data_IF_415183991886
#
_entry.id   IF_415183991886
#
_cell.length_a   1.000
_cell.length_b   1.000
_cell.length_c   1.000
_cell.angle_alpha   90.00
_cell.angle_beta   90.00
_cell.angle_gamma   90.00
#
_symmetry.space_group_name_H-M   'P 1'
#
loop_
_entity.id
_entity.type
_entity.pdbx_description
1 polymer ?
#
# COMPACT_ATOMS: atom_id res chain seq x y z
N UNK A 1 -58.01 -11.00 -1.30
CA UNK A 1 -56.57 -11.25 -1.29
C UNK A 1 -55.71 -9.62 -1.75
N UNK A 2 -55.67 -8.58 -0.55
CA UNK A 2 -54.83 -7.55 -0.83
C UNK A 2 -53.45 -7.60 -1.15
N UNK A 3 -52.71 -7.24 -1.87
CA UNK A 3 -51.45 -7.31 -2.18
C UNK A 3 -50.39 -6.33 -1.32
N UNK A 4 -50.05 -6.44 0.17
CA UNK A 4 -49.36 -5.63 0.78
C UNK A 4 -47.79 -4.83 -0.11
N UNK A 5 -48.23 -3.90 -0.21
CA UNK A 5 -46.89 -3.41 -1.20
C UNK A 5 -46.10 -3.07 -0.13
N UNK A 6 -44.83 -3.64 0.01
CA UNK A 6 -43.81 -3.33 0.72
C UNK A 6 -42.98 -1.72 0.42
N UNK A 7 -43.37 -0.92 1.37
CA UNK A 7 -42.34 0.32 0.79
C UNK A 7 -41.20 0.31 1.04
N UNK A 8 -40.00 0.00 0.46
CA UNK A 8 -38.68 -0.26 0.37
C UNK A 8 -37.95 1.27 0.10
N UNK A 9 -38.47 2.28 1.47
CA UNK A 9 -37.40 3.23 1.18
C UNK A 9 -35.99 3.12 0.89
N UNK A 10 -35.54 3.26 -0.05
CA UNK A 10 -34.22 3.36 -0.68
C UNK A 10 -33.74 5.27 -0.38
N UNK A 11 -33.93 5.83 0.58
CA UNK A 11 -33.21 6.92 0.20
C UNK A 11 -31.68 6.64 0.56
N UNK A 12 -31.14 6.87 -0.88
CA UNK A 12 -29.75 7.00 -0.78
C UNK A 12 -29.64 8.61 -0.37
N UNK A 13 -28.66 8.37 0.82
CA UNK A 13 -28.49 9.47 1.90
C UNK A 13 -27.48 10.50 0.78
N UNK A 14 -27.43 11.50 0.18
CA UNK A 14 -26.99 12.21 -0.36
C UNK A 14 -25.42 12.31 0.75
N UNK A 15 -23.94 12.35 -0.10
CA UNK A 15 -22.52 12.46 0.95
C UNK A 15 -22.66 13.84 1.50
N UNK A 16 -23.24 14.95 0.91
CA UNK A 16 -23.13 16.25 1.82
C UNK A 16 -24.02 15.95 3.13
N UNK A 17 -25.03 15.43 3.17
CA UNK A 17 -25.78 15.01 4.37
C UNK A 17 -24.85 14.01 5.40
N UNK A 18 -23.97 13.36 5.08
CA UNK A 18 -23.26 12.43 5.86
C UNK A 18 -21.72 12.88 6.12
N UNK A 19 -20.97 13.68 5.18
CA UNK A 19 -20.20 14.10 5.29
C UNK A 19 -20.05 15.57 6.01
N UNK A 20 -18.63 16.15 6.55
CA UNK A 20 -18.47 17.42 6.54
C UNK A 20 -17.70 18.04 5.75
N UNK A 21 -18.60 19.19 5.17
CA UNK A 21 -17.95 20.02 4.32
C UNK A 21 -16.02 19.99 3.79
N UNK A 22 -15.60 20.29 3.08
CA UNK A 22 -14.53 20.32 3.02
C UNK A 22 -13.40 21.26 3.46
N UNK A 23 -13.75 22.40 3.89
CA UNK A 23 -13.38 23.54 4.13
C UNK A 23 -13.76 23.40 5.64
N UNK A 24 -14.66 22.51 6.21
CA UNK A 24 -14.90 22.32 7.82
C UNK A 24 -13.54 21.97 8.41
N UNK A 25 -12.72 22.86 8.76
CA UNK A 25 -11.59 22.52 9.74
C UNK A 25 -11.66 22.60 11.29
N UNK A 26 -13.00 22.49 11.53
CA UNK A 26 -13.16 21.52 12.90
C UNK A 26 -13.18 20.18 12.99
N UNK A 27 -13.74 19.45 11.35
CA UNK A 27 -13.91 18.50 11.51
C UNK A 27 -11.96 17.87 11.43
N UNK A 28 -11.62 16.70 11.99
CA UNK A 28 -10.12 16.21 12.51
C UNK A 28 -9.27 15.47 10.65
N UNK A 29 -10.77 14.83 10.24
CA UNK A 29 -10.11 14.29 8.73
C UNK A 29 -10.17 15.27 7.90
N UNK A 30 -10.62 16.66 7.70
CA UNK A 30 -10.25 17.55 6.96
C UNK A 30 -9.07 18.48 6.96
N UNK A 31 -8.40 18.86 8.33
CA UNK A 31 -7.26 19.19 8.75
C UNK A 31 -6.42 18.18 8.30
N UNK A 32 -6.40 16.56 8.75
CA UNK A 32 -5.42 15.56 8.49
C UNK A 32 -5.33 15.80 6.89
N UNK A 33 -6.26 15.55 6.29
CA UNK A 33 -6.08 16.13 4.66
C UNK A 33 -5.11 16.99 4.28
N UNK A 34 -5.80 18.27 4.92
CA UNK A 34 -5.08 20.05 4.45
C UNK A 34 -3.50 19.27 4.67
N UNK A 35 -3.08 19.21 6.32
CA UNK A 35 -2.06 19.19 6.60
C UNK A 35 -1.03 18.33 5.85
N UNK A 36 -1.67 17.12 5.41
CA UNK A 36 -0.65 16.31 5.11
C UNK A 36 -0.69 16.06 2.80
N UNK A 37 -1.07 16.87 2.49
CA UNK A 37 -1.41 17.19 1.38
C UNK A 37 -0.20 16.82 0.39
N UNK A 38 1.23 17.94 1.07
CA UNK A 38 1.84 18.03 0.28
C UNK A 38 2.70 16.53 0.24
N UNK A 39 2.76 16.22 1.71
CA UNK A 39 3.15 14.89 2.00
C UNK A 39 2.80 13.52 1.19
N UNK A 40 1.43 13.46 0.84
CA UNK A 40 0.15 12.60 0.25
C UNK A 40 0.86 13.18 -0.93
N UNK A 41 1.01 14.16 -1.86
CA UNK A 41 1.39 13.79 -3.01
C UNK A 41 2.52 13.50 -3.99
N UNK A 42 3.74 13.70 -2.63
CA UNK A 42 5.01 13.45 -2.72
C UNK A 42 4.71 11.63 -2.66
N UNK A 43 4.78 11.08 -1.76
CA UNK A 43 4.40 9.77 -1.57
C UNK A 43 3.51 8.93 -3.11
N UNK A 44 2.37 9.70 -3.61
CA UNK A 44 1.98 9.37 -4.74
C UNK A 44 2.77 8.91 -6.10
N UNK A 45 3.23 10.31 -5.98
CA UNK A 45 4.94 10.24 -7.08
C UNK A 45 5.90 9.81 -7.24
N UNK A 46 6.10 9.25 -6.02
CA UNK A 46 7.03 8.31 -5.58
C UNK A 46 6.34 6.28 -6.13
N UNK A 47 5.19 6.29 -5.02
CA UNK A 47 4.61 5.05 -5.99
C UNK A 47 4.20 4.89 -7.20
N UNK A 48 3.68 5.61 -7.42
CA UNK A 48 3.52 5.90 -9.30
C UNK A 48 4.51 5.40 -9.92
N UNK A 49 5.53 5.98 -9.68
CA UNK A 49 7.27 5.68 -10.56
C UNK A 49 7.77 4.66 -10.16
N UNK A 50 7.62 4.03 -8.63
CA UNK A 50 8.11 2.87 -8.43
C UNK A 50 6.90 1.32 -8.76
N UNK A 51 5.75 1.40 -9.50
CA UNK A 51 4.73 0.44 -9.73
C UNK A 51 4.82 0.03 -10.64
N UNK A 52 5.64 1.16 -11.81
CA UNK A 52 6.49 1.04 -13.32
C UNK A 52 7.09 0.03 -13.64
N UNK A 53 7.60 -0.19 -12.34
CA UNK A 53 8.93 -1.30 -12.89
C UNK A 53 8.21 -2.31 -12.01
N UNK A 54 7.72 -2.36 -10.81
CA UNK A 54 6.91 -3.42 -9.98
C UNK A 54 6.03 -4.40 -10.66
N UNK A 55 5.46 -3.93 -11.92
CA UNK A 55 4.64 -4.17 -12.74
C UNK A 55 5.14 -5.24 -13.75
N UNK A 56 6.55 -5.13 -13.84
CA UNK A 56 7.33 -6.29 -14.53
C UNK A 56 8.38 -6.64 -13.53
N UNK A 57 8.20 -6.75 -12.49
CA UNK A 57 8.96 -8.01 -11.63
C UNK A 57 8.24 -7.94 -10.25
N UNK A 58 7.36 -9.25 -10.54
CA UNK A 58 7.03 -9.82 -8.88
C UNK A 58 7.66 -9.55 -7.69
N UNK A 59 9.26 -9.51 -7.74
CA UNK A 59 10.04 -9.80 -7.05
C UNK A 59 9.69 -8.46 -5.87
N UNK A 60 9.73 -7.41 -7.03
CA UNK A 60 9.83 -6.13 -6.54
C UNK A 60 8.49 -5.55 -5.96
N UNK A 61 7.49 -5.90 -6.54
CA UNK A 61 6.11 -5.88 -5.87
C UNK A 61 5.98 -6.46 -4.48
N UNK A 62 6.94 -7.41 -4.42
CA UNK A 62 6.19 -8.65 -3.39
C UNK A 62 7.10 -7.70 -2.01
N UNK A 63 8.27 -7.10 -1.78
CA UNK A 63 8.85 -6.82 -1.15
C UNK A 63 8.21 -5.33 -0.70
N UNK A 64 7.85 -4.37 -1.56
CA UNK A 64 6.61 -3.47 -1.28
C UNK A 64 5.29 -4.07 -0.37
N UNK A 65 4.67 -5.28 -0.74
CA UNK A 65 3.75 -5.69 0.01
C UNK A 65 4.12 -6.29 1.67
N UNK A 66 5.25 -6.63 1.21
CA UNK A 66 5.89 -7.51 2.28
C UNK A 66 6.52 -6.14 3.45
N UNK A 67 7.01 -5.05 2.90
CA UNK A 67 6.43 -3.74 4.00
C UNK A 67 5.87 -3.04 4.52
N UNK A 68 4.51 -3.34 4.11
CA UNK A 68 3.44 -2.76 4.30
C UNK A 68 2.68 -3.59 4.85
N UNK A 69 2.61 -5.14 4.90
CA UNK A 69 2.02 -6.22 5.39
C UNK A 69 2.88 -5.89 7.04
N UNK A 70 3.80 -5.74 7.51
CA UNK A 70 4.34 -5.64 8.91
C UNK A 70 3.73 -4.30 9.50
N UNK A 71 3.58 -3.01 8.70
CA UNK A 71 3.57 -2.29 9.38
C UNK A 71 1.46 -2.59 9.32
N UNK A 72 0.79 -2.74 8.89
CA UNK A 72 -0.65 -3.37 8.99
C UNK A 72 -0.49 -4.16 10.16
N UNK A 73 -0.21 -5.07 9.96
CA UNK A 73 0.12 -6.03 10.99
C UNK A 73 0.42 -5.78 12.35
N UNK A 74 0.61 -4.68 12.30
CA UNK A 74 1.44 -3.80 13.94
C UNK A 74 0.55 -2.98 14.51
N UNK A 75 0.12 -2.56 12.83
CA UNK A 75 -1.18 -1.46 13.37
C UNK A 75 -2.46 -2.74 14.55
N UNK A 76 -2.85 -3.64 13.30
CA UNK A 76 -3.59 -3.98 13.86
C UNK A 76 -3.93 -4.97 15.33
N UNK A 77 -2.02 -5.62 15.41
CA UNK A 77 -2.14 -6.89 16.29
C UNK A 77 -2.05 -5.29 17.67
N UNK A 78 -1.15 -4.50 17.31
CA UNK A 78 -1.60 -3.61 18.70
C UNK A 78 -2.47 -2.75 19.22
N UNK A 79 -3.70 -2.63 18.04
CA UNK A 79 -5.01 -2.16 18.53
C UNK A 79 -5.88 -3.07 19.03
N UNK A 80 -5.83 -4.65 18.38
CA UNK A 80 -6.15 -5.73 19.26
C UNK A 80 -5.76 -5.83 20.65
N UNK A 81 -4.91 -6.23 21.07
CA UNK A 81 -4.16 -5.19 22.43
C UNK A 81 -5.01 -4.05 23.37
N UNK A 82 -5.12 -3.05 22.45
CA UNK A 82 -5.80 -1.90 23.08
C UNK A 82 -7.11 -2.37 23.33
N UNK A 83 -8.03 -3.37 22.45
CA UNK A 83 -9.02 -3.67 23.01
C UNK A 83 -9.66 -4.74 23.70
N UNK A 84 -8.18 -4.93 24.34
CA UNK A 84 -8.27 -6.34 25.81
C UNK A 84 -8.24 -4.62 26.54
N UNK A 85 -7.90 -4.00 26.79
CA UNK A 85 -7.94 -2.91 27.78
C UNK A 85 -9.36 -2.19 28.30
N UNK A 86 -9.49 -1.79 29.59
CA UNK A 86 -10.78 -1.19 29.84
C UNK A 86 -10.78 0.19 30.18
N UNK A 87 -10.37 1.23 29.15
CA UNK A 87 -9.84 2.81 29.49
C UNK A 87 -10.73 3.22 28.15
N UNK A 88 -11.04 4.51 28.01
CA UNK A 88 -11.44 4.99 27.44
C UNK A 88 -11.18 5.40 25.77
N UNK A 89 -10.37 4.69 25.92
CA UNK A 89 -9.49 5.03 24.21
C UNK A 89 -9.85 3.66 23.60
N UNK A 90 -10.16 3.02 24.17
CA UNK A 90 -10.77 1.13 23.74
C UNK A 90 -12.10 1.87 23.56
N UNK A 91 -13.33 2.18 23.84
CA UNK A 91 -14.14 2.52 23.45
C UNK A 91 -14.49 3.26 22.22
N UNK A 92 -13.36 3.96 22.09
CA UNK A 92 -13.23 5.23 21.00
C UNK A 92 -13.47 4.52 20.03
N UNK A 93 -11.92 3.65 19.97
CA UNK A 93 -11.79 2.93 19.14
C UNK A 93 -12.05 1.65 18.09
N UNK A 94 -13.05 1.14 19.15
CA UNK A 94 -14.24 0.02 18.97
C UNK A 94 -15.13 0.95 17.88
N UNK A 95 -15.63 2.02 18.02
CA UNK A 95 -16.56 3.12 17.03
C UNK A 95 -15.80 2.81 15.85
N UNK A 96 -14.85 3.27 15.71
CA UNK A 96 -14.43 3.64 14.72
C UNK A 96 -13.44 2.20 14.04
N UNK A 97 -13.10 1.45 14.57
CA UNK A 97 -12.24 0.29 13.58
C UNK A 97 -14.14 -0.34 13.08
N UNK A 98 -13.73 -1.14 12.04
CA UNK A 98 -14.70 -2.06 11.31
C UNK A 98 -13.80 -2.92 10.85
N UNK A 99 -14.30 -4.63 10.84
CA UNK A 99 -13.29 -5.69 11.27
C UNK A 99 -12.94 -5.62 9.36
N UNK A 100 -13.56 -5.58 8.96
CA UNK A 100 -13.56 -5.47 7.39
C UNK A 100 -12.52 -4.39 6.86
N UNK A 101 -11.69 -3.62 7.55
CA UNK A 101 -10.67 -2.83 7.04
C UNK A 101 -9.63 -3.87 7.49
N UNK A 102 -9.23 -4.82 8.29
CA UNK A 102 -8.41 -5.38 8.41
C UNK A 102 -7.27 -6.23 7.06
N UNK A 103 -5.89 -5.86 6.66
CA UNK A 103 -5.46 -6.03 6.10
C UNK A 103 -4.28 -7.00 6.58
N UNK A 104 -3.54 -7.15 7.47
CA UNK A 104 -3.22 -8.19 7.77
C UNK A 104 -3.23 -9.45 6.79
N UNK A 105 -4.39 -10.42 7.15
CA UNK A 105 -4.56 -11.40 6.59
C UNK A 105 -4.73 -11.40 5.00
N UNK A 106 -5.29 -10.51 4.22
CA UNK A 106 -5.13 -9.97 2.80
C UNK A 106 -3.70 -9.99 2.12
N UNK A 107 -2.98 -9.39 3.07
CA UNK A 107 -1.77 -8.79 2.45
C UNK A 107 -0.88 -10.79 2.71
N UNK A 108 -1.21 -11.32 4.22
CA UNK A 108 -0.52 -12.36 4.27
C UNK A 108 -0.98 -13.44 2.93
N UNK A 109 -2.09 -13.63 2.72
CA UNK A 109 -2.77 -14.18 1.31
C UNK A 109 -1.75 -14.05 -0.10
N UNK A 110 -2.09 -12.67 -0.33
CA UNK A 110 -1.00 -11.93 -1.27
C UNK A 110 0.69 -12.77 -1.20
N UNK A 111 1.25 -12.92 0.24
CA UNK A 111 2.59 -12.91 0.30
C UNK A 111 2.78 -14.42 0.07
N UNK A 112 1.96 -15.47 0.73
CA UNK A 112 2.40 -16.76 0.51
C UNK A 112 1.79 -17.04 -0.98
N UNK A 113 0.98 -16.67 -1.61
CA UNK A 113 1.07 -16.77 -2.99
C UNK A 113 2.32 -15.94 -3.92
N UNK A 114 3.11 -15.05 -3.91
CA UNK A 114 4.29 -14.43 -4.39
C UNK A 114 5.32 -15.12 -3.92
N UNK A 115 5.19 -15.53 -2.32
CA UNK A 115 6.83 -16.95 -1.60
C UNK A 115 6.56 -17.78 -1.91
N UNK A 116 5.45 -18.92 -2.75
CA UNK A 116 5.63 -19.87 -3.08
C UNK A 116 4.93 -20.69 -1.51
N UNK A 117 4.35 -20.15 -0.78
CA UNK A 117 4.17 -20.93 0.83
C UNK A 117 5.28 -20.85 1.87
N UNK A 118 5.97 -19.63 1.47
CA UNK A 118 6.75 -20.30 2.19
C UNK A 118 7.58 -18.92 3.22
N UNK A 119 6.25 -18.93 4.28
CA UNK A 119 5.94 -17.88 5.34
C UNK A 119 7.45 -17.63 5.93
N UNK A 120 8.45 -18.31 6.34
CA UNK A 120 9.25 -17.91 6.85
C UNK A 120 10.25 -16.84 5.67
N UNK A 121 9.99 -16.48 4.69
CA UNK A 121 10.60 -15.63 3.60
C UNK A 121 10.31 -14.17 4.13
N UNK A 122 9.11 -13.75 5.08
CA UNK A 122 8.12 -12.97 5.16
C UNK A 122 7.99 -12.60 6.18
N UNK A 123 8.33 -13.55 7.12
CA UNK A 123 7.20 -13.51 8.82
C UNK A 123 8.28 -12.40 9.63
N UNK A 124 9.32 -11.57 8.75
CA UNK A 124 10.31 -11.07 9.68
C UNK A 124 10.61 -9.65 9.12
N UNK A 125 10.17 -8.70 9.70
CA UNK A 125 11.06 -7.13 8.43
C UNK A 125 12.37 -7.49 8.57
N UNK A 126 12.83 -6.78 7.71
CA UNK A 126 14.12 -6.81 7.01
C UNK A 126 14.88 -5.66 6.85
N UNK A 127 14.15 -4.56 6.50
CA UNK A 127 14.50 -3.42 5.82
C UNK A 127 14.33 -2.67 7.00
N UNK A 128 15.57 -1.62 7.02
CA UNK A 128 15.42 -0.74 8.29
C UNK A 128 14.61 0.74 8.71
N UNK A 129 14.08 0.85 7.72
CA UNK A 129 12.84 2.33 7.95
C UNK A 129 11.60 1.11 7.96
N UNK A 130 11.56 0.39 7.80
CA UNK A 130 10.29 -0.47 7.77
C UNK A 130 10.59 -0.92 9.59
N UNK A 131 11.81 -1.12 10.00
CA UNK A 131 11.65 -1.70 11.33
C UNK A 131 11.32 -0.81 12.03
N UNK A 132 12.19 0.48 11.88
CA UNK A 132 11.82 1.59 12.15
C UNK A 132 10.14 2.24 12.80
N UNK A 133 9.73 1.49 11.46
CA UNK A 133 8.33 2.29 11.78
C UNK A 133 7.52 1.69 12.17
N UNK A 134 7.87 0.15 12.37
CA UNK A 134 7.14 -0.87 13.52
C UNK A 134 7.38 -0.51 14.83
N UNK A 135 8.51 -0.22 14.83
CA UNK A 135 8.87 0.09 16.89
C UNK A 135 8.11 1.45 16.96
N UNK A 136 8.41 2.14 16.12
CA UNK A 136 7.44 3.22 16.38
C UNK A 136 6.38 3.54 16.27
N UNK A 137 5.34 2.48 15.77
CA UNK A 137 3.70 2.39 15.91
C UNK A 137 3.86 1.83 17.40
N UNK A 138 4.50 0.54 17.66
CA UNK A 138 4.67 0.12 18.86
C UNK A 138 4.48 0.71 19.81
N UNK A 139 5.41 1.87 19.85
CA UNK A 139 5.90 2.73 21.21
C UNK A 139 4.77 3.53 21.56
N UNK A 140 4.77 4.31 20.38
CA UNK A 140 3.02 5.39 20.31
C UNK A 140 2.06 5.05 20.62
N UNK A 141 1.56 3.96 20.05
CA UNK A 141 0.31 3.67 20.39
C UNK A 141 -0.05 3.13 21.62
N UNK A 142 1.29 2.71 22.17
CA UNK A 142 1.51 2.08 23.58
C UNK A 142 1.36 3.13 24.83
N UNK A 143 1.65 4.67 24.16
CA UNK A 143 2.16 5.47 25.21
C UNK A 143 0.63 6.26 24.75
N UNK A 144 0.00 6.69 24.21
CA UNK A 144 -0.71 7.08 23.33
C UNK A 144 -1.43 6.87 22.52
N UNK A 145 -2.95 6.00 22.89
CA UNK A 145 -3.52 5.64 22.03
C UNK A 145 -4.83 5.86 21.21
N UNK A 146 -4.85 6.91 21.41
CA UNK A 146 -5.65 7.75 20.71
C UNK A 146 -5.54 8.23 19.39
N UNK A 147 -3.45 7.88 19.56
CA UNK A 147 -2.77 7.56 18.37
C UNK A 147 -3.01 6.79 17.03
N UNK A 148 -4.10 5.83 17.32
CA UNK A 148 -4.63 4.86 16.24
C UNK A 148 -5.47 5.52 15.11
N UNK A 149 -6.14 6.52 15.55
CA UNK A 149 -6.83 7.51 14.95
C UNK A 149 -5.70 8.27 13.65
N UNK A 150 -4.74 8.20 14.05
CA UNK A 150 -3.90 8.76 12.18
C UNK A 150 -3.62 7.53 11.47
N UNK A 151 -3.42 6.46 11.99
CA UNK A 151 -3.15 4.68 11.35
C UNK A 151 -4.28 4.96 10.74
N UNK A 152 -5.13 4.49 11.39
CA UNK A 152 -6.71 4.21 10.93
C UNK A 152 -7.24 5.27 9.89
N UNK A 153 -7.14 6.36 9.86
CA UNK A 153 -7.18 7.42 8.61
C UNK A 153 -6.13 7.32 7.75
N UNK A 154 -5.24 7.61 7.73
CA UNK A 154 -4.17 7.75 6.61
C UNK A 154 -3.19 6.45 6.07
N UNK A 155 -3.75 5.22 6.54
CA UNK A 155 -3.13 3.51 6.42
C UNK A 155 -4.47 3.53 5.45
N UNK A 156 -5.17 3.24 6.35
CA UNK A 156 -6.74 2.59 5.69
C UNK A 156 -7.44 3.58 4.71
N UNK A 157 -8.26 4.44 5.24
CA UNK A 157 -8.69 5.58 4.24
C UNK A 157 -7.84 5.80 2.93
N UNK A 158 -6.74 5.71 2.94
CA UNK A 158 -5.82 5.51 1.45
C UNK A 158 -6.25 4.35 0.62
N UNK A 159 -6.10 3.22 0.89
CA UNK A 159 -6.44 2.10 0.04
C UNK A 159 -8.08 2.22 -0.60
N UNK A 160 -8.78 3.31 -0.06
CA UNK A 160 -10.32 2.92 -0.96
C UNK A 160 -10.15 3.77 -2.01
N UNK A 161 -9.24 5.03 -1.83
CA UNK A 161 -8.64 5.78 -2.90
C UNK A 161 -8.06 5.23 -3.94
N UNK A 162 -6.64 5.17 -3.69
CA UNK A 162 -5.45 4.48 -4.37
C UNK A 162 -5.43 3.11 -4.49
N UNK A 163 -6.39 2.42 -3.60
CA UNK A 163 -6.62 0.79 -3.76
C UNK A 163 -7.26 0.88 -5.09
N UNK A 164 -8.58 0.89 -5.71
CA UNK A 164 -9.57 0.82 -6.46
C UNK A 164 -8.02 1.12 -7.93
N UNK A 165 -7.50 2.55 -8.31
CA UNK A 165 -6.32 2.61 -9.34
C UNK A 165 -5.23 1.35 -9.29
N UNK A 166 -4.53 0.93 -8.15
CA UNK A 166 -3.84 0.06 -7.94
C UNK A 166 -4.72 -1.56 -8.24
N UNK A 167 -5.54 -1.25 -7.94
CA UNK A 167 -6.54 -3.09 -8.74
C UNK A 167 -6.34 -3.24 -10.13
N UNK A 168 -6.99 -1.98 -10.57
CA UNK A 168 -7.00 -1.74 -11.60
C UNK A 168 -5.50 -2.17 -12.72
N UNK A 169 -4.44 -1.47 -12.31
CA UNK A 169 -2.93 -1.29 -12.98
C UNK A 169 -2.68 -2.46 -12.34
N UNK A 170 -2.73 -3.28 -11.07
CA UNK A 170 -2.66 -4.63 -11.34
C UNK A 170 -3.13 -5.61 -12.24
N UNK A 171 -4.47 -5.67 -12.46
CA UNK A 171 -5.30 -6.92 -13.25
C UNK A 171 -4.21 -6.67 -14.68
N UNK A 172 -3.58 -6.08 -14.79
CA UNK A 172 -3.10 -5.25 -16.76
C UNK A 172 -1.90 -5.82 -16.47
N UNK A 173 -0.96 -5.81 -15.41
CA UNK A 173 0.33 -5.62 -15.23
C UNK A 173 0.93 -7.00 -15.50
N UNK A 174 1.22 -7.78 -17.10
CA UNK A 174 1.78 -8.92 -17.32
C UNK A 174 2.81 -9.47 -16.41
N UNK A 175 4.12 -9.02 -15.70
CA UNK A 175 5.22 -8.93 -15.26
C UNK A 175 4.71 -9.14 -13.42
N UNK A 176 3.42 -8.82 -13.26
CA UNK A 176 3.10 -8.91 -11.49
C UNK A 176 3.47 -10.11 -10.97
N UNK A 177 2.24 -11.26 -11.40
CA UNK A 177 2.32 -12.43 -10.99
C UNK A 177 3.38 -13.37 -11.38
N UNK A 178 3.81 -14.06 -9.87
CA UNK A 178 4.52 -15.47 -11.06
C UNK A 178 4.09 -16.46 -11.55
N UNK A 179 4.32 -16.62 -12.71
CA UNK A 179 3.71 -17.72 -13.22
C UNK A 179 3.26 -18.99 -12.59
N UNK A 180 2.28 -19.60 -12.66
CA UNK A 180 1.74 -20.76 -11.96
C UNK A 180 1.21 -21.46 -12.82
N UNK A 181 1.69 -22.85 -13.28
CA UNK A 181 1.25 -23.84 -14.26
C UNK A 181 -0.05 -24.33 -13.47
N UNK A 182 -1.03 -24.45 -14.97
CA UNK A 182 -2.74 -24.67 -14.66
C UNK A 182 -3.50 -23.68 -14.47
N UNK A 183 -2.98 -22.49 -13.89
CA UNK A 183 -3.55 -21.20 -13.62
C UNK A 183 -4.32 -20.41 -14.46
N UNK A 184 -5.60 -19.80 -14.65
CA UNK A 184 -5.80 -19.07 -15.58
C UNK A 184 -5.87 -17.45 -15.20
N UNK A 185 -5.73 -16.44 -15.70
CA UNK A 185 -4.96 -15.09 -15.38
C UNK A 185 -6.04 -14.54 -14.28
N UNK A 186 -7.39 -14.48 -14.17
CA UNK A 186 -7.93 -14.06 -13.36
C UNK A 186 -7.84 -14.78 -11.93
N UNK A 187 -8.10 -16.32 -12.00
CA UNK A 187 -7.05 -16.98 -10.59
C UNK A 187 -6.04 -16.59 -10.18
N UNK A 188 -5.16 -16.04 -11.02
CA UNK A 188 -3.96 -15.52 -10.57
C UNK A 188 -4.18 -14.02 -10.01
N UNK A 189 -5.18 -13.39 -10.43
CA UNK A 189 -5.13 -11.81 -9.58
C UNK A 189 -5.54 -12.02 -8.25
N UNK A 190 -6.65 -12.90 -8.20
CA UNK A 190 -7.39 -13.22 -7.52
C UNK A 190 -6.35 -13.73 -6.20
N UNK A 191 -5.78 -14.15 -6.41
CA UNK A 191 -4.64 -15.15 -5.22
C UNK A 191 -3.77 -13.85 -4.80
N UNK A 192 -3.28 -13.20 -5.58
CA UNK A 192 -2.76 -12.08 -5.68
C UNK A 192 -2.47 -10.88 -5.13
N UNK A 193 -4.03 -10.26 -5.21
CA UNK A 193 -4.41 -8.98 -5.47
C UNK A 193 -5.29 -8.42 -3.77
N UNK A 194 -5.40 -9.83 -3.20
CA UNK A 194 -6.41 -9.63 -2.33
C UNK A 194 -6.21 -8.20 -1.25
N UNK A 195 -4.86 -7.54 -0.79
CA UNK A 195 -4.55 -6.62 0.23
C UNK A 195 -5.47 -5.50 -0.47
N UNK A 196 -5.95 -5.51 -1.50
CA UNK A 196 -6.16 -3.94 -1.80
C UNK A 196 -7.84 -4.26 -2.16
N UNK A 197 -8.50 -5.65 -1.99
CA UNK A 197 -9.89 -5.90 -2.38
C UNK A 197 -10.27 -5.61 -0.65
N UNK A 198 -11.65 -5.16 -0.38
CA UNK A 198 -12.44 -5.03 0.84
C UNK A 198 -13.59 -6.26 0.35
N UNK A 199 -14.15 -7.31 1.35
CA UNK A 199 -14.92 -8.18 2.05
C UNK A 199 -16.36 -7.67 1.80
N UNK A 200 -16.77 -6.44 1.10
CA UNK A 200 -18.23 -5.86 1.04
C UNK A 200 -19.09 -5.80 0.04
N UNK A 201 -20.31 -5.41 0.26
CA UNK A 201 -21.13 -5.48 -0.93
C UNK A 201 -20.80 -4.45 -1.45
N UNK A 202 -20.59 -3.02 -1.39
CA UNK A 202 -20.45 -1.70 -1.84
C UNK A 202 -19.42 -1.13 -1.09
N UNK A 203 -18.30 -1.05 -1.86
CA UNK A 203 -17.58 -0.28 -1.44
C UNK A 203 -17.31 0.88 -1.17
N UNK A 204 -17.31 1.85 -1.75
CA UNK A 204 -17.94 3.06 -2.08
C UNK A 204 -19.04 3.67 -0.64
N UNK A 205 -20.08 2.66 -0.43
CA UNK A 205 -20.82 3.06 0.48
C UNK A 205 -20.34 2.74 2.09
N UNK A 206 -19.54 1.67 1.90
CA UNK A 206 -18.68 1.18 2.81
C UNK A 206 -17.57 2.43 3.79
N UNK A 207 -17.40 2.91 2.47
CA UNK A 207 -16.46 4.21 2.59
C UNK A 207 -16.68 5.61 3.43
N UNK A 208 -17.97 5.69 2.40
CA UNK A 208 -18.47 6.85 2.95
C UNK A 208 -18.89 6.69 4.36
N UNK A 209 -19.56 5.61 4.80
CA UNK A 209 -20.01 5.17 6.66
C UNK A 209 -18.85 5.42 7.44
N UNK A 210 -17.66 4.54 6.87
CA UNK A 210 -16.30 5.08 7.43
C UNK A 210 -16.10 6.07 7.69
N UNK A 211 -16.16 7.01 7.07
CA UNK A 211 -15.48 8.32 6.89
C UNK A 211 -16.57 9.43 8.05
N UNK A 212 -17.95 8.81 7.94
CA UNK A 212 -18.87 9.48 8.89
C UNK A 212 -18.47 9.24 9.80
N UNK A 213 -18.15 7.78 10.46
CA UNK A 213 -18.33 7.36 11.93
C UNK A 213 -16.98 7.81 12.42
N UNK A 214 -15.68 7.88 11.60
CA UNK A 214 -14.82 8.40 11.92
C UNK A 214 -14.70 9.56 12.37
N UNK A 215 -15.43 10.67 11.87
CA UNK A 215 -15.91 12.06 11.83
C UNK A 215 -16.56 12.26 13.34
N UNK A 216 -17.87 11.49 13.03
CA UNK A 216 -18.72 11.84 14.50
C UNK A 216 -18.15 11.55 15.45
N UNK A 217 -17.23 10.46 15.86
CA UNK A 217 -16.41 9.93 17.06
C UNK A 217 -15.58 10.85 17.24
N UNK A 218 -14.60 11.29 16.60
CA UNK A 218 -13.36 11.89 17.13
C UNK A 218 -13.86 13.57 16.77
N UNK A 219 -14.79 13.88 16.06
CA UNK A 219 -15.10 15.40 16.86
C UNK A 219 -14.88 15.80 18.46
N UNK A 220 -15.52 15.48 19.17
CA UNK A 220 -15.83 15.33 20.52
C UNK A 220 -15.29 14.52 21.61
N UNK A 221 -14.75 13.35 20.98
CA UNK A 221 -14.40 12.75 21.79
C UNK A 221 -12.77 12.82 22.43
N UNK A 222 -12.28 13.91 21.61
CA UNK A 222 -10.45 14.28 21.66
C UNK A 222 -10.68 16.03 21.82
N UNK A 223 -9.80 16.11 22.66
CA UNK A 223 -9.23 17.37 22.82
C UNK A 223 -8.02 18.16 21.84
N UNK A 224 -8.37 19.12 21.87
CA UNK A 224 -7.69 20.12 20.23
C UNK A 224 -5.85 19.99 20.63
N UNK A 225 -5.03 19.46 21.67
CA UNK A 225 -3.71 18.91 22.16
C UNK A 225 -3.90 17.03 21.48
N UNK A 226 -4.87 16.77 21.52
CA UNK A 226 -4.89 15.08 21.18
C UNK A 226 -4.76 15.45 20.39
N UNK A 227 -5.91 16.02 19.07
CA UNK A 227 -5.95 16.31 17.66
C UNK A 227 -4.69 16.84 16.93
N UNK A 228 -4.17 18.05 17.25
CA UNK A 228 -2.90 18.36 16.95
C UNK A 228 -1.71 17.02 16.94
N UNK A 229 -1.59 16.38 18.41
CA UNK A 229 -0.98 15.29 18.16
C UNK A 229 -1.17 14.26 16.76
N UNK A 230 -2.46 13.83 16.96
CA UNK A 230 -3.03 12.99 15.63
C UNK A 230 -2.66 13.65 14.31
N UNK A 231 -2.59 15.29 13.69
CA UNK A 231 -1.89 15.48 12.42
C UNK A 231 -1.13 15.41 12.78
N UNK A 232 0.25 15.49 13.35
CA UNK A 232 1.67 15.06 13.98
C UNK A 232 2.16 13.77 13.57
N UNK A 233 1.55 13.28 14.01
CA UNK A 233 1.99 11.73 13.98
C UNK A 233 1.44 11.20 12.00
N UNK A 234 0.14 11.98 11.63
CA UNK A 234 -0.56 11.49 10.22
C UNK A 234 1.00 11.63 9.30
N UNK A 235 1.24 13.27 9.56
CA UNK A 235 2.55 13.99 8.90
C UNK A 235 4.00 13.01 9.07
N UNK A 236 4.04 12.09 10.31
CA UNK A 236 4.99 11.17 10.88
C UNK A 236 4.87 9.79 9.41
N UNK A 237 3.51 9.47 9.61
CA UNK A 237 3.22 8.27 8.95
C UNK A 237 3.37 8.27 7.13
N UNK A 238 3.28 9.39 6.73
CA UNK A 238 3.46 9.73 5.46
C UNK A 238 4.68 10.06 4.62
N UNK A 239 5.59 10.57 6.11
CA UNK A 239 7.23 10.71 5.44
C UNK A 239 7.65 9.10 5.88
N UNK A 240 7.21 8.54 6.68
CA UNK A 240 7.72 7.08 6.86
C UNK A 240 7.61 6.21 5.81
N UNK A 241 6.37 6.12 5.36
CA UNK A 241 5.90 5.54 3.98
C UNK A 241 6.92 5.93 2.97
N UNK A 242 7.15 6.67 3.10
CA UNK A 242 7.78 7.83 1.54
C UNK A 242 9.48 6.92 1.52
N UNK A 243 10.56 7.53 3.26
CA UNK A 243 11.47 6.54 3.69
C UNK A 243 11.36 4.95 3.21
N UNK A 244 10.23 4.12 3.57
CA UNK A 244 10.49 2.48 3.18
C UNK A 244 9.72 2.26 1.84
N UNK A 245 9.29 3.05 0.76
CA UNK A 245 9.27 3.06 -0.45
C UNK A 245 10.53 3.40 -0.86
N UNK A 246 11.20 4.25 -0.49
CA UNK A 246 12.88 4.74 -1.37
C UNK A 246 13.64 3.86 -0.69
N UNK A 247 13.31 3.48 0.62
CA UNK A 247 14.42 2.13 0.89
C UNK A 247 14.74 0.97 0.12
N UNK A 248 13.28 0.35 -0.26
CA UNK A 248 12.96 -0.92 -1.06
C UNK A 248 14.06 -0.23 -2.64
N UNK A 249 13.57 0.64 -3.09
CA UNK A 249 14.25 0.99 -4.00
C UNK A 249 15.28 1.26 -4.34
N UNK A 250 16.09 1.66 -3.26
CA UNK A 250 17.87 1.69 -2.96
C UNK A 250 18.42 0.49 -3.28
N UNK A 251 17.37 -0.76 -1.87
CA UNK A 251 18.04 -2.26 -1.82
C UNK A 251 18.19 -2.74 -3.72
N UNK A 252 16.44 -2.35 -4.43
CA UNK A 252 16.87 -2.99 -5.46
C UNK A 252 17.94 -2.64 -6.55
N UNK A 253 17.86 -0.88 -7.08
CA UNK A 253 19.07 -0.80 -7.31
C UNK A 253 20.41 -1.09 -7.14
N UNK A 254 20.58 -1.42 -6.33
CA UNK A 254 22.12 -1.21 -5.03
C UNK A 254 22.33 -3.21 -5.82
N UNK A 255 21.40 -3.95 -5.52
CA UNK A 255 21.48 -5.09 -6.10
C UNK A 255 21.50 -5.32 -7.91
N UNK A 256 20.30 -4.32 -8.65
CA UNK A 256 20.85 -4.66 -10.22
C UNK A 256 22.54 -4.60 -10.70
N UNK A 257 22.96 -2.91 -10.10
CA UNK A 257 24.12 -2.79 -9.91
C UNK A 257 25.30 -3.58 -9.78
N UNK A 258 25.05 -4.66 -9.12
CA UNK A 258 26.02 -5.47 -8.55
C UNK A 258 26.05 -6.54 -9.94
N UNK A 259 24.61 -6.64 -9.90
CA UNK A 259 25.13 -8.03 -11.21
C UNK A 259 24.97 -7.35 -12.59
N UNK A 260 25.09 -5.90 -12.73
CA UNK A 260 25.54 -5.53 -13.95
C UNK A 260 27.27 -5.21 -14.04
N UNK A 261 27.50 -5.04 -12.55
CA UNK A 261 28.83 -4.85 -13.15
C UNK A 261 29.50 -6.85 -12.70
N UNK A 262 28.80 -7.83 -12.41
CA UNK A 262 29.18 -8.97 -12.43
C UNK A 262 29.54 -9.37 -14.12
N UNK A 263 27.86 -9.26 -14.62
CA UNK A 263 28.39 -9.54 -15.86
C UNK A 263 29.14 -8.69 -16.82
N UNK A 264 29.17 -7.46 -16.74
CA UNK A 264 30.63 -6.64 -17.47
C UNK A 264 31.87 -7.63 -17.34
N UNK A 265 32.18 -7.50 -16.09
CA UNK A 265 33.40 -8.23 -15.37
C UNK A 265 33.58 -10.24 -16.13
N UNK A 266 32.78 -10.47 -15.97
CA UNK A 266 32.49 -12.30 -16.12
C UNK A 266 32.49 -11.98 -18.14
N UNK A 267 31.20 -11.16 -18.66
CA UNK A 267 31.24 -12.23 -20.18
C UNK A 267 31.02 -10.66 -20.65
N UNK A 268 31.73 -9.45 -20.40
CA UNK A 268 32.02 -7.98 -20.91
C UNK A 268 32.81 -8.13 -22.47
N UNK A 269 33.81 -9.05 -21.96
CA UNK A 269 35.41 -9.54 -23.15
C UNK A 269 34.49 -10.51 -24.55
N UNK A 270 33.15 -11.09 -24.28
CA UNK A 270 32.21 -11.25 -25.58
C UNK A 270 31.48 -10.29 -26.04
N UNK A 271 31.18 -9.36 -25.55
CA UNK A 271 30.35 -8.23 -26.13
C UNK A 271 31.36 -7.22 -27.07
N UNK A 272 32.57 -7.03 -26.53
CA UNK A 272 33.39 -7.00 -27.22
C UNK A 272 33.78 -7.13 -28.67
N UNK A 273 34.13 -9.46 -28.18
CA UNK A 273 34.51 -9.54 -29.41
C UNK A 273 33.87 -9.80 -30.42
N UNK A 274 32.49 -9.69 -30.58
CA UNK A 274 31.02 -9.86 -31.08
C UNK A 274 31.16 -8.39 -31.97
N UNK A 275 31.49 -7.22 -31.22
CA UNK A 275 31.61 -5.77 -31.94
C UNK A 275 32.40 -5.54 -32.61
N UNK A 276 34.03 -6.68 -32.64
CA UNK A 276 34.81 -6.36 -33.35
C UNK A 276 34.58 -7.15 -34.42
N UNK A 277 33.99 -8.11 -34.10
CA UNK A 277 33.47 -9.53 -35.14
C UNK A 277 32.83 -8.47 -36.33
N UNK A 278 31.42 -7.99 -36.24
CA UNK A 278 30.15 -7.09 -36.90
C UNK A 278 31.08 -5.95 -37.55
N UNK A 279 32.14 -5.53 -36.85
CA UNK A 279 33.14 -4.72 -37.50
C UNK A 279 34.31 -4.58 -38.80
N UNK A 280 34.61 -6.01 -38.49
CA UNK A 280 35.41 -6.97 -39.50
C UNK A 280 34.48 -7.16 -40.74
N UNK A 281 33.43 -7.65 -40.54
CA UNK A 281 32.22 -8.45 -41.26
C UNK A 281 31.83 -6.97 -41.92
N UNK A 282 31.66 -5.70 -41.80
CA UNK A 282 31.38 -4.36 -41.98
C UNK A 282 32.46 -4.13 -43.02
N UNK A 283 33.52 -4.19 -42.91
CA UNK A 283 34.55 -3.33 -43.92
C UNK A 283 34.94 -4.46 -44.83
N UNK A 284 35.12 -6.26 -44.31
CA UNK A 284 34.82 -6.93 -45.71
C UNK A 284 33.83 -6.95 -46.65
N UNK A 285 32.58 -6.44 -46.47
CA UNK A 285 31.64 -6.44 -47.22
C UNK A 285 31.89 -5.19 -47.86
N UNK A 286 32.28 -4.17 -47.01
CA UNK A 286 32.72 -2.84 -47.96
C UNK A 286 33.31 -3.00 -49.06
N UNK A 287 34.55 -3.70 -49.23
CA UNK A 287 35.73 -4.64 -49.61
C UNK A 287 35.22 -5.11 -50.95
N UNK A 288 34.30 -5.90 -50.50
CA UNK A 288 33.82 -6.87 -51.83
C UNK A 288 32.68 -6.11 -52.75
N UNK A 289 32.02 -4.70 -52.17
CA UNK A 289 31.10 -3.58 -52.97
C UNK A 289 32.10 -2.86 -53.54
N UNK A 290 33.42 -2.93 -53.36
CA UNK A 290 34.07 -1.82 -54.08
C UNK A 290 35.05 -2.17 -55.18
N UNK A 291 35.31 -4.13 -55.17
CA UNK A 291 35.89 -4.56 -56.58
C UNK A 291 35.02 -5.32 -56.93
N UNK A 292 33.79 -4.98 -56.84
CA UNK A 292 32.68 -5.81 -57.95
C UNK A 292 31.93 -4.49 -58.89
#
# INVERSE_FOLDING_TARGET
>A
MSAVQSVGATTKLNQHEILPAPSDVGALANRINHETKALHNNINKLITLKLVLAYRDSRIYRQGLQSFYHVFATVERSLMKQFEKDDEWTELLKQVWKPEMGRTDKAEQDLMFYYDDRREKFESPIMSEQIKFVEHIQKVTAEKPYLFIAYLHVMYLGLFAGGRIMRSSISRATGLFPQKDGLKHEDIIRLGANFYTFDVADEDAFRLIYKRDYELVTRSALTEEQKVEIIEESKYIFAQNAKCVSEIEQHNIARMSKKWAYIAATKGYYVVLALAALLVLFYIRRIILHLL
#
